data_IF_197837021695
#
_entry.id   IF_197837021695
#
_cell.length_a   1.000
_cell.length_b   1.000
_cell.length_c   1.000
_cell.angle_alpha   90.00
_cell.angle_beta   90.00
_cell.angle_gamma   90.00
#
_symmetry.space_group_name_H-M   'P 1'
#
loop_
_entity.id
_entity.type
_entity.pdbx_description
1 polymer ?
#
# COMPACT_ATOMS: atom_id res chain seq x y z
N UNK A 1 -0.04 79.79 -33.63
CA UNK A 1 0.25 79.24 -32.10
C UNK A 1 -1.37 78.58 -31.52
N UNK A 2 -1.24 78.16 -30.71
CA UNK A 2 -1.41 76.94 -30.00
C UNK A 2 -1.51 75.18 -30.58
N UNK A 3 -0.82 74.38 -30.28
CA UNK A 3 -0.77 73.73 -28.95
C UNK A 3 -1.58 72.04 -28.94
N UNK A 4 -1.15 71.34 -28.81
CA UNK A 4 -1.98 70.09 -28.22
C UNK A 4 -0.82 69.05 -28.39
N UNK A 5 0.02 68.72 -26.91
CA UNK A 5 0.75 67.80 -26.78
C UNK A 5 -0.42 66.33 -26.25
N UNK A 6 -0.17 65.43 -27.19
CA UNK A 6 -0.56 63.74 -27.07
C UNK A 6 0.66 63.32 -26.62
N UNK A 7 0.68 62.80 -25.18
CA UNK A 7 1.76 61.76 -24.79
C UNK A 7 0.53 60.54 -24.69
N UNK A 8 1.04 59.10 -25.21
CA UNK A 8 0.11 58.17 -24.91
C UNK A 8 0.93 56.85 -24.50
N UNK A 9 1.31 56.35 -23.67
CA UNK A 9 2.38 55.42 -23.05
C UNK A 9 2.49 54.17 -23.81
N UNK A 10 3.03 53.54 -24.23
CA UNK A 10 3.28 52.08 -24.90
C UNK A 10 3.43 51.55 -23.68
N UNK A 11 2.24 50.95 -23.09
CA UNK A 11 2.38 49.77 -22.08
C UNK A 11 3.00 48.16 -22.48
N UNK A 12 4.18 48.09 -22.74
CA UNK A 12 5.24 46.98 -23.08
C UNK A 12 4.33 45.77 -22.03
N UNK A 13 3.49 45.53 -22.35
CA UNK A 13 3.39 43.60 -22.11
C UNK A 13 4.22 42.83 -21.54
N UNK A 14 4.67 43.02 -19.99
CA UNK A 14 5.63 41.98 -19.50
C UNK A 14 4.90 40.73 -19.33
N UNK A 15 5.20 40.05 -20.44
CA UNK A 15 4.82 38.28 -20.53
C UNK A 15 5.05 37.67 -19.38
N UNK A 16 4.86 38.00 -18.45
CA UNK A 16 4.96 37.03 -16.97
C UNK A 16 4.73 35.46 -17.87
N UNK A 17 5.48 34.86 -18.20
CA UNK A 17 4.94 33.26 -18.98
C UNK A 17 5.29 32.46 -17.23
N UNK A 18 4.06 32.36 -16.37
CA UNK A 18 4.27 31.22 -15.14
C UNK A 18 5.51 30.06 -15.95
N UNK A 19 6.41 30.53 -14.81
CA UNK A 19 7.35 28.93 -14.76
C UNK A 19 6.56 28.27 -14.29
N UNK A 20 5.84 27.46 -15.39
CA UNK A 20 5.36 26.29 -14.81
C UNK A 20 6.35 25.54 -13.78
N UNK A 21 6.21 25.54 -12.58
CA UNK A 21 6.90 24.29 -11.65
C UNK A 21 6.91 23.40 -12.49
N UNK A 22 8.15 22.77 -12.49
CA UNK A 22 8.14 21.21 -13.31
C UNK A 22 8.09 20.84 -11.58
N UNK A 23 6.58 20.14 -11.02
CA UNK A 23 6.37 20.23 -10.05
C UNK A 23 7.29 18.41 -10.29
N UNK A 24 8.69 18.62 -9.90
CA UNK A 24 9.27 17.42 -9.10
C UNK A 24 8.25 16.83 -7.82
N UNK A 25 7.98 16.06 -8.66
CA UNK A 25 7.48 14.31 -7.85
C UNK A 25 8.27 14.55 -6.35
N UNK A 26 7.51 14.77 -5.33
CA UNK A 26 8.41 14.31 -3.91
C UNK A 26 8.88 12.92 -4.53
N UNK A 27 10.24 13.24 -3.78
CA UNK A 27 10.32 11.42 -3.56
C UNK A 27 9.72 10.31 -3.23
N UNK A 28 8.66 10.17 -2.31
CA UNK A 28 7.54 9.63 -2.00
C UNK A 28 6.66 9.38 -3.46
N UNK A 29 6.31 10.29 -4.10
CA UNK A 29 5.53 10.26 -5.32
C UNK A 29 6.34 9.28 -6.58
N UNK A 30 7.13 9.55 -6.57
CA UNK A 30 8.11 8.60 -7.64
C UNK A 30 8.09 7.75 -7.28
N UNK A 31 8.13 7.00 -5.83
CA UNK A 31 8.21 5.82 -5.07
C UNK A 31 7.52 4.87 -5.38
N UNK A 32 6.13 5.63 -5.16
CA UNK A 32 5.15 5.10 -4.98
C UNK A 32 4.49 4.78 -6.45
N UNK A 33 4.79 5.72 -7.44
CA UNK A 33 4.56 5.43 -8.46
C UNK A 33 5.64 3.92 -9.22
N UNK A 34 6.73 3.96 -8.94
CA UNK A 34 7.51 2.67 -9.18
C UNK A 34 7.09 1.67 -8.19
N UNK A 35 6.57 1.63 -6.73
CA UNK A 35 6.43 0.33 -6.64
C UNK A 35 4.74 -0.61 -7.36
N UNK A 36 4.36 0.90 -7.95
CA UNK A 36 2.88 -0.09 -8.89
C UNK A 36 3.39 -1.02 -9.80
N UNK A 37 4.66 -0.58 -10.25
CA UNK A 37 5.39 -1.63 -11.69
C UNK A 37 6.04 -2.57 -10.66
N UNK A 38 6.65 -2.61 -9.87
CA UNK A 38 7.23 -3.72 -9.31
C UNK A 38 6.34 -4.32 -8.31
N UNK A 39 5.24 -4.10 -7.88
CA UNK A 39 4.38 -5.09 -7.12
C UNK A 39 3.24 -5.16 -7.91
N UNK A 40 2.28 -6.36 -7.50
CA UNK A 40 1.05 -6.88 -7.87
C UNK A 40 0.37 -6.42 -6.58
N UNK A 41 -0.64 -5.89 -6.26
CA UNK A 41 -1.63 -5.95 -5.32
C UNK A 41 -2.78 -6.42 -5.65
N UNK A 42 -3.36 -7.62 -4.88
CA UNK A 42 -4.38 -8.71 -4.83
C UNK A 42 -5.08 -8.10 -3.30
N UNK A 43 -6.33 -7.73 -3.33
CA UNK A 43 -6.70 -7.23 -2.10
C UNK A 43 -8.05 -8.55 -1.69
N UNK A 44 -8.69 -8.25 -0.44
CA UNK A 44 -9.78 -8.84 -0.45
C UNK A 44 -9.55 -10.18 -0.30
N UNK A 45 -8.48 -10.92 -0.53
CA UNK A 45 -8.41 -12.51 -0.77
C UNK A 45 -9.59 -13.19 0.34
N UNK A 46 -9.37 -13.77 0.64
CA UNK A 46 -10.71 -14.44 2.13
C UNK A 46 -9.94 -15.68 1.96
N UNK A 47 -9.26 -15.71 3.27
CA UNK A 47 -8.26 -17.16 3.82
C UNK A 47 -9.24 -18.12 4.83
N UNK A 48 -9.88 -17.09 5.49
CA UNK A 48 -11.23 -18.29 6.09
C UNK A 48 -12.70 -17.41 6.20
N UNK A 49 -13.49 -17.68 6.92
CA UNK A 49 -15.14 -17.45 7.08
C UNK A 49 -15.08 -17.89 8.38
N UNK A 50 -15.63 -16.85 9.20
CA UNK A 50 -15.75 -16.95 10.21
C UNK A 50 -17.35 -16.40 10.92
N UNK A 51 -18.39 -16.87 11.92
CA UNK A 51 -19.28 -16.40 12.08
C UNK A 51 -20.06 -15.57 10.94
N UNK A 52 -20.22 -15.90 10.24
CA UNK A 52 -20.79 -16.17 8.12
C UNK A 52 -20.15 -14.46 7.96
N UNK A 53 -18.85 -14.65 8.30
CA UNK A 53 -18.28 -13.15 8.29
C UNK A 53 -16.70 -13.33 7.10
N UNK A 54 -16.62 -13.22 6.50
CA UNK A 54 -14.75 -13.46 5.55
C UNK A 54 -14.33 -12.73 5.85
N UNK A 55 -13.04 -13.03 6.32
CA UNK A 55 -11.86 -12.79 6.89
C UNK A 55 -10.63 -12.77 5.70
N UNK A 56 -10.16 -11.82 5.32
CA UNK A 56 -9.58 -11.28 4.45
C UNK A 56 -7.57 -11.05 4.47
N UNK A 57 -6.75 -11.62 3.33
CA UNK A 57 -5.92 -10.72 3.30
C UNK A 57 -5.28 -9.83 2.10
N UNK A 58 -4.05 -9.01 1.85
CA UNK A 58 -4.22 -8.27 1.33
C UNK A 58 -2.63 -8.75 0.76
N UNK A 59 -2.67 -9.00 -0.60
CA UNK A 59 -1.38 -9.51 -0.67
C UNK A 59 -0.42 -8.63 -1.45
N UNK A 60 0.96 -8.14 -1.76
CA UNK A 60 1.37 -7.51 -2.19
C UNK A 60 2.62 -8.13 -2.21
N UNK A 61 3.00 -8.64 -3.87
CA UNK A 61 3.76 -9.48 -4.73
C UNK A 61 4.72 -9.31 -5.96
N UNK A 62 5.98 -9.03 -5.18
CA UNK A 62 6.97 -8.53 -6.54
C UNK A 62 6.68 -9.40 -7.51
N UNK A 63 6.52 -8.59 -8.71
CA UNK A 63 6.38 -8.97 -10.33
C UNK A 63 7.40 -9.60 -10.87
N UNK A 64 9.00 -9.16 -10.76
CA UNK A 64 10.29 -9.65 -11.39
C UNK A 64 11.19 -10.33 -9.71
N UNK A 65 10.49 -11.92 -9.51
CA UNK A 65 11.06 -12.17 -8.57
C UNK A 65 11.62 -13.44 -9.38
N UNK A 66 12.86 -13.94 -9.15
CA UNK A 66 14.24 -14.91 -9.68
C UNK A 66 13.93 -15.53 -8.62
N UNK A 67 12.64 -16.60 -8.47
CA UNK A 67 12.52 -17.61 -7.17
C UNK A 67 11.62 -17.28 -6.41
N UNK A 68 11.50 -18.23 -5.30
CA UNK A 68 10.74 -18.47 -4.25
C UNK A 68 11.16 -16.87 -3.45
N UNK A 69 9.92 -15.93 -2.92
CA UNK A 69 10.15 -14.85 -2.17
C UNK A 69 10.04 -15.09 -0.72
N UNK A 70 10.61 -14.70 0.16
CA UNK A 70 10.52 -14.31 1.56
C UNK A 70 9.50 -13.81 2.03
N UNK A 71 8.39 -13.88 3.11
CA UNK A 71 7.10 -13.50 3.16
C UNK A 71 7.24 -12.95 4.44
N UNK A 72 6.66 -11.34 4.72
CA UNK A 72 6.00 -11.03 5.73
C UNK A 72 4.15 -11.39 5.94
N UNK A 73 4.04 -11.73 7.38
CA UNK A 73 2.60 -11.82 7.74
C UNK A 73 2.77 -10.61 8.44
N UNK A 74 1.97 -9.45 8.11
CA UNK A 74 1.51 -8.28 9.03
C UNK A 74 0.37 -8.48 9.60
N UNK A 75 0.53 -8.57 10.95
CA UNK A 75 -0.30 -8.26 11.68
C UNK A 75 -0.79 -6.40 12.46
N UNK A 76 -1.87 -5.83 11.81
CA UNK A 76 -2.00 -4.87 12.47
C UNK A 76 -2.02 -4.37 13.95
N UNK A 77 -2.08 -3.84 14.88
CA UNK A 77 -2.21 -3.01 15.81
C UNK A 77 -3.69 -2.88 16.46
N UNK A 78 -3.66 -2.24 17.37
CA UNK A 78 -5.10 -1.91 18.07
C UNK A 78 -5.42 -2.34 19.38
N UNK A 79 -5.08 -3.35 19.59
CA UNK A 79 -5.47 -4.11 20.98
C UNK A 79 -6.94 -4.92 20.73
N UNK A 80 -6.62 -5.89 19.48
CA UNK A 80 -7.60 -6.24 19.35
C UNK A 80 -9.56 -5.66 18.93
N UNK A 81 -8.95 -4.38 19.73
CA UNK A 81 -10.72 -4.04 19.87
C UNK A 81 -10.92 -2.70 18.24
N UNK A 82 -9.85 -2.48 17.62
CA UNK A 82 -9.95 -1.47 16.49
C UNK A 82 -8.56 -1.87 15.58
N UNK A 83 -8.42 -1.14 14.08
CA UNK A 83 -7.91 -0.88 13.30
C UNK A 83 -8.78 -2.07 12.06
N UNK A 84 -7.60 -1.81 10.98
CA UNK A 84 -8.09 -2.32 10.01
C UNK A 84 -6.32 -2.57 9.02
N UNK A 85 -6.80 -3.59 8.14
CA UNK A 85 -5.36 -3.71 7.36
C UNK A 85 -4.86 -2.71 6.53
N UNK A 86 -6.16 -2.06 6.30
CA UNK A 86 -5.92 -0.61 5.52
C UNK A 86 -4.81 0.70 6.14
N UNK A 87 -5.03 0.36 7.61
CA UNK A 87 -4.73 1.10 8.49
C UNK A 87 -3.26 2.27 8.58
N UNK A 88 -1.96 0.92 8.10
CA UNK A 88 -1.05 0.81 8.34
C UNK A 88 -0.18 0.18 6.94
N UNK A 89 -0.98 0.63 6.01
CA UNK A 89 -0.24 0.33 4.29
C UNK A 89 1.47 1.22 3.96
N UNK A 90 1.85 2.23 4.88
CA UNK A 90 2.66 2.47 4.78
C UNK A 90 4.08 1.89 6.33
N UNK A 91 3.74 1.27 6.56
CA UNK A 91 4.46 0.32 7.52
C UNK A 91 5.35 -0.91 6.90
N UNK A 92 4.63 -1.20 5.38
CA UNK A 92 4.92 -2.49 4.62
C UNK A 92 6.02 -2.24 3.41
N UNK A 93 6.20 -0.69 3.81
CA UNK A 93 6.97 -0.12 2.01
C UNK A 93 8.60 -0.84 2.62
N UNK A 94 9.54 -1.12 3.57
CA UNK A 94 10.80 -1.54 3.93
C UNK A 94 10.44 -2.69 3.73
N UNK A 95 9.34 -3.60 3.62
CA UNK A 95 9.43 -4.53 3.24
C UNK A 95 9.36 -4.95 1.68
N UNK A 96 8.66 -4.26 1.32
CA UNK A 96 8.49 -4.30 -0.07
C UNK A 96 9.62 -3.67 -0.71
N UNK A 97 10.54 -2.84 -0.35
CA UNK A 97 11.63 -2.24 -0.74
C UNK A 97 12.94 -3.21 -0.88
N UNK A 98 12.63 -4.29 0.50
CA UNK A 98 13.21 -5.79 0.48
C UNK A 98 13.26 -7.31 -1.08
N UNK A 99 12.11 -6.64 -1.51
CA UNK A 99 11.54 -7.50 -2.17
C UNK A 99 11.20 -8.60 -2.00
N UNK A 100 10.26 -8.14 -0.86
CA UNK A 100 9.45 -8.88 -0.08
C UNK A 100 8.50 -9.37 -0.53
N UNK A 101 7.27 -10.35 0.00
CA UNK A 101 6.06 -11.05 -0.24
C UNK A 101 5.22 -10.26 0.70
N UNK A 102 4.32 -9.62 0.79
CA UNK A 102 3.87 -9.11 1.88
C UNK A 102 2.40 -9.69 1.85
N UNK A 103 1.48 -10.55 2.65
CA UNK A 103 0.56 -10.94 3.39
C UNK A 103 -0.15 -9.83 4.26
N UNK A 104 -0.95 -8.85 4.24
CA UNK A 104 -1.54 -7.87 5.29
C UNK A 104 -3.16 -8.20 5.46
N UNK A 105 -3.75 -8.77 6.93
CA UNK A 105 -3.93 -9.62 7.52
C UNK A 105 -5.41 -8.62 8.53
N UNK A 106 -6.48 -8.93 7.70
CA UNK A 106 -7.05 -8.59 8.31
C UNK A 106 -8.24 -10.10 9.46
N UNK A 107 -8.01 -9.43 10.87
CA UNK A 107 -8.60 -10.62 11.81
C UNK A 107 -9.99 -9.90 12.14
N UNK A 108 -10.79 -10.94 13.20
CA UNK A 108 -12.07 -10.56 13.64
C UNK A 108 -11.76 -9.06 15.11
N UNK A 109 -12.29 -8.33 15.16
CA UNK A 109 -12.69 -7.50 16.49
C UNK A 109 -13.14 -7.55 17.42
N UNK A 110 -13.08 -7.22 18.84
CA UNK A 110 -14.12 -7.66 20.16
C UNK A 110 -15.16 -7.24 19.50
N UNK A 111 -15.77 -6.13 19.07
CA UNK A 111 -16.99 -6.31 18.56
C UNK A 111 -17.85 -7.06 17.47
N UNK A 112 -16.89 -7.74 17.23
CA UNK A 112 -17.04 -9.12 16.61
C UNK A 112 -17.26 -10.62 16.81
N UNK A 113 -16.11 -10.95 17.21
CA UNK A 113 -15.98 -12.00 18.28
C UNK A 113 -14.69 -11.47 19.72
N UNK A 114 -15.08 -11.82 20.96
CA UNK A 114 -13.97 -11.85 22.01
C UNK A 114 -13.07 -12.61 21.91
N UNK A 115 -12.16 -12.51 22.80
CA UNK A 115 -10.64 -13.61 22.84
C UNK A 115 -11.23 -14.76 22.57
N UNK A 116 -10.06 -15.39 22.37
CA UNK A 116 -9.45 -15.50 21.64
C UNK A 116 -9.43 -15.68 20.11
N UNK A 117 -10.89 -15.22 19.56
CA UNK A 117 -10.93 -15.19 18.03
C UNK A 117 -9.76 -14.42 17.29
N UNK A 118 -9.47 -12.96 17.03
CA UNK A 118 -8.31 -12.37 16.82
C UNK A 118 -7.14 -13.25 16.32
N UNK A 119 -6.57 -14.41 17.22
CA UNK A 119 -5.12 -15.32 17.31
C UNK A 119 -5.41 -16.23 16.54
N UNK A 120 -6.65 -16.33 16.95
CA UNK A 120 -7.63 -17.76 15.65
C UNK A 120 -7.11 -17.13 14.36
N UNK A 121 -7.49 -16.26 14.09
CA UNK A 121 -7.84 -15.73 12.71
C UNK A 121 -6.46 -15.58 12.10
N UNK A 122 -5.44 -14.57 13.34
CA UNK A 122 -3.76 -14.87 12.38
C UNK A 122 -3.33 -16.28 12.51
N UNK A 123 -3.48 -17.43 13.31
CA UNK A 123 -3.30 -18.54 12.31
C UNK A 123 -3.68 -19.46 11.93
N UNK A 124 -5.19 -18.98 11.68
CA UNK A 124 -5.51 -19.43 10.29
C UNK A 124 -5.08 -18.68 9.01
N UNK A 125 -4.47 -17.16 9.20
CA UNK A 125 -4.04 -16.85 7.71
C UNK A 125 -2.93 -17.47 7.78
N UNK A 126 -1.84 -17.73 8.82
CA UNK A 126 -0.46 -18.31 8.77
C UNK A 126 -0.75 -19.60 8.05
N UNK A 127 -1.70 -20.25 8.65
CA UNK A 127 -2.00 -21.65 7.71
C UNK A 127 -2.09 -21.69 5.93
N UNK A 128 -3.28 -20.51 5.98
CA UNK A 128 -3.22 -20.10 4.86
C UNK A 128 -1.48 -20.03 3.66
N UNK A 129 -1.47 -19.21 4.43
CA UNK A 129 0.31 -18.83 3.35
C UNK A 129 0.72 -20.01 3.26
N UNK A 130 1.07 -21.04 3.97
CA UNK A 130 1.48 -21.94 3.93
C UNK A 130 0.88 -22.99 3.25
N UNK A 131 -0.14 -23.17 2.79
CA UNK A 131 -1.20 -23.77 1.99
C UNK A 131 -1.23 -23.37 0.80
N UNK A 132 -1.08 -21.52 0.21
CA UNK A 132 -0.75 -21.78 -1.08
C UNK A 132 0.50 -21.08 -1.11
N UNK A 133 1.28 -21.13 -0.35
CA UNK A 133 2.63 -21.16 -0.88
C UNK A 133 3.34 -21.27 -2.47
N UNK A 134 2.56 -22.09 -2.95
CA UNK A 134 3.65 -22.70 -4.29
C UNK A 134 2.59 -21.44 -5.11
N UNK A 135 1.09 -21.28 -5.13
CA UNK A 135 -0.01 -20.68 -5.70
C UNK A 135 0.59 -19.26 -6.15
N UNK A 136 1.28 -18.29 -4.80
CA UNK A 136 2.08 -16.74 -4.94
C UNK A 136 3.33 -17.29 -4.50
N UNK A 137 4.33 -18.01 -4.92
CA UNK A 137 5.86 -18.25 -5.02
C UNK A 137 6.40 -17.71 -3.96
N UNK A 138 5.73 -17.63 -2.39
CA UNK A 138 6.38 -17.76 -1.08
C UNK A 138 7.57 -19.06 -1.02
N UNK A 139 8.39 -18.63 -0.49
CA UNK A 139 9.43 -19.53 0.40
C UNK A 139 8.58 -19.81 1.67
N UNK A 140 8.93 -21.04 1.45
CA UNK A 140 8.35 -22.05 2.68
C UNK A 140 9.70 -22.34 3.96
N UNK A 141 10.99 -22.17 3.58
CA UNK A 141 12.19 -22.49 4.28
C UNK A 141 11.79 -21.38 5.78
N UNK A 142 11.43 -20.76 5.46
CA UNK A 142 11.31 -19.44 6.40
C UNK A 142 10.07 -20.08 7.51
N UNK A 143 8.93 -20.53 7.14
CA UNK A 143 7.44 -20.66 7.66
C UNK A 143 7.06 -22.23 8.43
N UNK A 144 8.22 -22.82 8.24
CA UNK A 144 8.61 -24.55 9.02
C UNK A 144 9.06 -24.47 10.18
#
# INVERSE_FOLDING_TARGET
MHNGIFSALTLAGLLTLPVSSLAQLSDTQVWVSNLEHQYTVLPNITYHTANNRDNNVDLYLPRDADGSTPVLIYIHGGGWVGGSKESRVLRLLPWMEMGWAVVNVQYRLSDISLAPAAVEDCRCALRWVIQNAARYNFEQTALS
#
